data_IF_586610597005
#
_entry.id   IF_586610597005
#
_cell.length_a   1.000
_cell.length_b   1.000
_cell.length_c   1.000
_cell.angle_alpha   90.00
_cell.angle_beta   90.00
_cell.angle_gamma   90.00
#
_symmetry.space_group_name_H-M   'P 1'
#
loop_
_entity.id
_entity.type
_entity.pdbx_description
1 polymer ?
#
# COMPACT_ATOMS: atom_id res chain seq x y z
N UNK A 1 27.10 -10.30 -45.19
CA UNK A 1 27.21 -10.57 -44.22
C UNK A 1 26.52 -9.70 -43.07
N UNK A 2 24.91 -10.33 -42.94
CA UNK A 2 24.54 -9.35 -41.40
C UNK A 2 24.66 -9.97 -40.43
N UNK A 3 25.31 -9.05 -39.52
CA UNK A 3 25.64 -9.34 -38.09
C UNK A 3 24.23 -9.43 -37.66
N UNK A 4 23.23 -10.08 -36.98
CA UNK A 4 22.70 -10.67 -36.64
C UNK A 4 22.80 -9.81 -35.00
N UNK A 5 22.56 -8.72 -34.45
CA UNK A 5 23.21 -8.67 -33.04
C UNK A 5 21.56 -9.74 -32.19
N UNK A 6 22.00 -10.48 -31.63
CA UNK A 6 21.56 -11.49 -30.76
C UNK A 6 20.91 -10.59 -30.05
N UNK A 7 19.63 -10.46 -29.16
CA UNK A 7 19.61 -9.77 -28.13
C UNK A 7 20.29 -10.36 -26.60
N UNK A 8 20.70 -9.41 -25.98
CA UNK A 8 21.09 -10.02 -25.20
C UNK A 8 20.33 -10.68 -24.09
N UNK A 9 19.91 -11.84 -24.26
CA UNK A 9 19.46 -12.81 -23.96
C UNK A 9 18.82 -12.84 -21.82
N UNK A 10 18.80 -11.76 -21.81
CA UNK A 10 17.85 -11.32 -19.89
C UNK A 10 17.70 -12.93 -19.25
N UNK A 11 16.86 -13.61 -19.99
CA UNK A 11 16.19 -15.24 -19.71
C UNK A 11 17.68 -15.80 -19.16
N UNK A 12 18.46 -16.21 -20.85
CA UNK A 12 19.09 -16.76 -20.52
C UNK A 12 20.33 -16.47 -19.53
N UNK A 13 21.07 -15.02 -19.24
CA UNK A 13 21.60 -14.81 -18.22
C UNK A 13 20.97 -15.27 -16.76
N UNK A 14 19.87 -14.84 -16.98
CA UNK A 14 19.20 -15.40 -15.02
C UNK A 14 19.07 -16.59 -14.95
N UNK A 15 19.19 -17.18 -16.46
CA UNK A 15 19.27 -18.90 -15.96
C UNK A 15 20.78 -19.40 -15.76
N UNK A 16 22.01 -18.59 -16.31
CA UNK A 16 23.34 -18.89 -16.13
C UNK A 16 23.90 -18.27 -15.03
N UNK A 17 23.39 -17.12 -14.24
CA UNK A 17 23.92 -16.55 -13.18
C UNK A 17 23.66 -16.54 -12.29
N UNK A 18 22.26 -16.62 -11.87
CA UNK A 18 21.85 -16.46 -9.91
C UNK A 18 20.50 -16.87 -9.61
N UNK A 19 20.53 -17.77 -8.88
CA UNK A 19 19.78 -18.36 -7.41
C UNK A 19 18.48 -18.87 -8.85
N UNK A 20 17.67 -20.13 -7.79
CA UNK A 20 16.81 -20.72 -8.00
C UNK A 20 15.17 -19.76 -7.93
N UNK A 21 15.42 -19.24 -7.10
CA UNK A 21 14.11 -18.16 -7.03
C UNK A 21 13.87 -16.74 -8.12
N UNK A 22 15.26 -16.34 -8.91
CA UNK A 22 15.20 -15.28 -9.67
C UNK A 22 14.52 -15.93 -10.98
N UNK A 23 15.44 -17.11 -11.33
CA UNK A 23 14.81 -18.38 -12.28
C UNK A 23 12.82 -18.16 -12.10
N UNK A 24 12.49 -18.58 -11.13
CA UNK A 24 11.21 -19.15 -10.48
C UNK A 24 9.96 -17.82 -11.10
N UNK A 25 10.95 -16.74 -10.23
CA UNK A 25 10.06 -15.40 -10.75
C UNK A 25 10.33 -15.10 -11.98
N UNK A 26 10.83 -15.24 -13.15
CA UNK A 26 10.88 -14.89 -14.09
C UNK A 26 10.00 -16.26 -15.16
N UNK A 27 9.70 -17.13 -14.52
CA UNK A 27 9.00 -18.29 -15.68
C UNK A 27 7.25 -17.91 -14.55
N UNK A 28 6.98 -17.74 -13.66
CA UNK A 28 6.02 -16.93 -13.03
C UNK A 28 5.47 -15.91 -13.69
N UNK A 29 4.21 -16.10 -14.58
CA UNK A 29 3.12 -15.08 -15.00
C UNK A 29 2.27 -14.21 -13.98
N UNK A 30 2.90 -13.35 -13.20
CA UNK A 30 2.09 -12.55 -12.07
C UNK A 30 1.99 -11.32 -12.66
N UNK A 31 0.85 -11.18 -12.60
CA UNK A 31 0.06 -9.74 -12.96
C UNK A 31 0.88 -8.50 -12.55
N UNK A 32 1.55 -8.65 -11.51
CA UNK A 32 2.47 -7.24 -10.92
C UNK A 32 3.50 -7.84 -11.18
N UNK A 33 4.58 -7.90 -12.13
CA UNK A 33 5.56 -7.90 -12.14
C UNK A 33 6.79 -6.63 -11.16
N UNK A 34 6.33 -6.45 -10.62
CA UNK A 34 7.12 -5.10 -10.13
C UNK A 34 8.17 -5.73 -8.75
N UNK A 35 9.45 -5.03 -8.34
CA UNK A 35 10.19 -5.67 -7.23
C UNK A 35 9.60 -4.89 -6.06
N UNK A 36 9.97 -6.17 -5.02
CA UNK A 36 9.55 -5.68 -3.52
C UNK A 36 9.30 -4.10 -3.18
N UNK A 37 10.92 -3.51 -3.18
CA UNK A 37 11.26 -2.20 -3.11
C UNK A 37 10.29 -0.86 -3.55
N UNK A 38 9.50 -1.42 -4.96
CA UNK A 38 8.93 -0.84 -6.11
C UNK A 38 7.27 -0.90 -5.11
N UNK A 39 6.95 -2.19 -4.81
CA UNK A 39 5.46 -2.36 -4.22
C UNK A 39 5.63 -1.47 -2.97
N UNK A 40 6.92 -1.77 -1.82
CA UNK A 40 6.93 -0.90 -0.99
C UNK A 40 6.48 0.56 -0.68
N UNK A 41 6.98 1.23 -2.08
CA UNK A 41 7.41 2.96 -2.47
C UNK A 41 5.55 2.80 -2.68
N UNK A 42 4.87 2.17 -3.66
CA UNK A 42 3.97 2.34 -3.84
C UNK A 42 3.12 2.30 -2.55
N UNK A 43 2.79 0.99 -1.72
CA UNK A 43 2.34 1.45 -0.37
C UNK A 43 2.10 2.34 0.45
N UNK A 44 3.67 2.75 0.31
CA UNK A 44 3.90 4.00 1.26
C UNK A 44 3.20 5.60 0.87
N UNK A 45 3.41 5.61 -0.88
CA UNK A 45 2.53 6.59 -0.98
C UNK A 45 0.66 6.54 -0.83
N UNK A 46 0.42 5.06 -0.73
CA UNK A 46 -1.12 5.14 -0.57
C UNK A 46 -1.29 5.72 1.00
N UNK A 47 -0.62 4.98 2.15
CA UNK A 47 -0.65 5.52 3.33
C UNK A 47 -0.20 7.10 3.54
N UNK A 48 0.54 7.49 2.38
CA UNK A 48 0.73 9.44 2.63
C UNK A 48 -0.65 9.95 2.01
N UNK A 49 -1.45 9.22 0.76
CA UNK A 49 -2.24 9.52 0.92
C UNK A 49 -3.76 9.82 1.70
N UNK A 50 -3.42 8.51 2.65
CA UNK A 50 -4.36 8.42 3.31
C UNK A 50 -4.23 9.06 4.45
N UNK A 51 -2.98 9.96 4.75
CA UNK A 51 -3.06 11.10 5.93
C UNK A 51 -3.99 12.70 5.25
N UNK A 52 -3.72 12.65 4.07
CA UNK A 52 -4.45 13.83 3.57
C UNK A 52 -5.77 13.64 3.98
N UNK A 53 -6.60 12.86 4.71
CA UNK A 53 -7.74 13.23 5.53
C UNK A 53 -7.95 13.93 6.30
N UNK A 54 -7.08 13.97 7.11
CA UNK A 54 -7.24 15.92 7.79
C UNK A 54 -6.83 16.84 7.39
N UNK A 55 -5.95 17.31 6.30
CA UNK A 55 -6.30 18.35 4.81
C UNK A 55 -7.65 18.53 4.69
N UNK A 56 -8.49 17.02 4.32
CA UNK A 56 -9.68 17.52 3.08
C UNK A 56 -10.53 17.42 4.32
N UNK A 57 -10.56 17.14 5.33
CA UNK A 57 -11.82 17.13 6.51
C UNK A 57 -11.72 18.59 7.42
N UNK A 58 -10.68 18.90 7.40
CA UNK A 58 -10.22 20.57 7.56
C UNK A 58 -10.63 21.72 6.78
N UNK A 59 -10.91 21.44 5.58
CA UNK A 59 -11.54 22.08 4.49
C UNK A 59 -12.95 22.09 4.52
N UNK A 60 -13.63 21.27 5.33
CA UNK A 60 -15.40 21.06 5.16
C UNK A 60 -16.01 22.73 4.88
N UNK A 61 -16.65 22.77 4.33
CA UNK A 61 -17.33 24.17 4.43
C UNK A 61 -18.37 23.85 5.74
N UNK A 62 -18.73 25.20 6.59
CA UNK A 62 -19.48 25.09 7.67
C UNK A 62 -20.88 24.19 7.34
N UNK A 63 -21.43 24.17 5.52
CA UNK A 63 -22.96 23.79 5.36
C UNK A 63 -22.77 22.19 5.90
N UNK A 64 -21.93 21.58 6.07
CA UNK A 64 -21.46 20.03 6.65
C UNK A 64 -21.18 19.93 7.71
N UNK A 65 -21.65 20.87 8.52
CA UNK A 65 -21.47 20.97 9.91
C UNK A 65 -22.40 20.20 10.85
N UNK A 66 -23.98 19.74 9.93
CA UNK A 66 -24.95 19.46 10.66
C UNK A 66 -24.61 17.73 9.89
N UNK A 67 -24.35 17.10 9.14
CA UNK A 67 -24.07 15.97 9.20
C UNK A 67 -22.82 15.06 9.68
N UNK A 68 -21.67 16.09 10.63
CA UNK A 68 -20.36 15.81 11.36
C UNK A 68 -20.59 15.43 12.50
N UNK A 69 -20.06 14.31 13.12
CA UNK A 69 -19.71 13.93 14.66
C UNK A 69 -19.37 15.27 15.60
N UNK A 70 -18.56 15.70 14.87
CA UNK A 70 -17.78 17.43 14.98
C UNK A 70 -17.22 17.94 14.21
N UNK A 71 -16.91 18.94 14.20
CA UNK A 71 -16.64 19.81 13.31
C UNK A 71 -14.50 19.92 13.69
N UNK A 72 -14.07 19.92 14.95
CA UNK A 72 -13.00 19.53 15.01
C UNK A 72 -12.25 18.03 14.48
N UNK A 73 -11.33 18.19 13.63
CA UNK A 73 -10.88 16.29 13.04
C UNK A 73 -10.10 16.33 14.60
N UNK A 74 -9.40 16.31 15.49
CA UNK A 74 -8.57 16.38 16.77
C UNK A 74 -9.84 15.44 17.79
N UNK A 75 -11.04 15.59 17.51
CA UNK A 75 -12.27 14.56 18.45
C UNK A 75 -13.04 14.05 16.68
N UNK A 76 -13.44 14.31 16.09
CA UNK A 76 -14.26 13.89 14.81
C UNK A 76 -13.47 12.47 14.65
N UNK A 77 -14.49 11.37 14.41
CA UNK A 77 -14.66 10.15 14.34
C UNK A 77 -15.64 9.63 13.42
N UNK A 78 -15.94 10.11 12.42
CA UNK A 78 -16.69 9.72 11.34
C UNK A 78 -16.83 7.90 10.99
N UNK A 79 -18.16 7.27 10.55
CA UNK A 79 -17.41 6.12 10.11
C UNK A 79 -17.32 5.82 9.03
N UNK A 80 -17.44 6.75 8.24
CA UNK A 80 -15.94 5.85 6.93
C UNK A 80 -14.49 6.67 6.95
N UNK A 81 -14.18 6.49 7.97
CA UNK A 81 -12.85 6.80 8.70
C UNK A 81 -12.37 5.02 8.87
N UNK A 82 -13.16 4.38 9.32
CA UNK A 82 -13.16 2.67 9.58
C UNK A 82 -12.75 2.01 8.32
N UNK A 83 -13.01 2.55 7.02
CA UNK A 83 -12.57 2.22 5.70
C UNK A 83 -11.17 2.12 5.38
N UNK A 84 -10.53 3.44 6.04
CA UNK A 84 -9.01 4.12 5.44
C UNK A 84 -8.66 3.63 6.75
N UNK A 85 -8.96 3.34 7.88
CA UNK A 85 -8.16 2.84 8.88
C UNK A 85 -8.17 0.67 8.61
N UNK A 86 -8.64 0.32 7.77
CA UNK A 86 -8.93 -0.68 7.88
C UNK A 86 -7.77 -1.34 6.11
N UNK A 87 -7.53 0.12 5.31
CA UNK A 87 -7.04 0.01 4.67
C UNK A 87 -5.77 0.17 4.89
N UNK A 88 -5.44 1.08 5.77
CA UNK A 88 -3.84 1.47 6.56
C UNK A 88 -3.46 0.37 7.11
N UNK A 89 -4.58 -0.78 7.38
CA UNK A 89 -4.03 -2.10 8.47
C UNK A 89 -3.74 -2.92 7.49
N UNK A 90 -4.43 -3.46 5.96
CA UNK A 90 -3.95 -4.05 5.10
C UNK A 90 -2.55 -3.64 4.45
N UNK A 91 -2.32 -2.26 4.24
CA UNK A 91 -1.42 -1.71 3.56
C UNK A 91 0.03 -2.36 4.44
N UNK A 92 -0.18 -1.94 6.04
CA UNK A 92 0.93 -2.07 6.98
C UNK A 92 1.45 -3.78 6.67
N UNK A 93 -0.20 -4.55 7.35
CA UNK A 93 0.33 -5.73 6.77
C UNK A 93 1.19 -6.60 5.77
N UNK A 94 0.77 -6.22 4.77
CA UNK A 94 1.17 -6.20 3.41
C UNK A 94 3.14 -6.02 3.14
N UNK A 95 3.23 -4.93 3.54
CA UNK A 95 4.86 -4.36 3.63
C UNK A 95 5.22 -5.54 4.83
N UNK A 96 4.65 -5.56 5.90
CA UNK A 96 5.22 -6.51 6.75
C UNK A 96 5.76 -7.33 6.27
N UNK A 97 4.93 -8.34 5.21
CA UNK A 97 4.89 -9.83 4.73
C UNK A 97 5.70 -9.59 3.82
N UNK A 98 6.04 -8.21 2.87
CA UNK A 98 6.75 -7.87 2.15
C UNK A 98 8.86 -7.67 2.36
N UNK A 99 8.82 -7.33 3.37
CA UNK A 99 9.89 -7.07 4.15
C UNK A 99 10.42 -8.34 4.84
N UNK A 100 9.57 -8.85 5.32
CA UNK A 100 9.51 -10.34 6.14
C UNK A 100 10.70 -11.04 5.18
N UNK A 101 9.61 -11.29 3.70
CA UNK A 101 10.09 -12.05 2.33
C UNK A 101 11.26 -11.63 1.73
N UNK A 102 11.55 -10.76 2.03
CA UNK A 102 12.79 -10.32 1.21
C UNK A 102 14.32 -10.46 2.29
N UNK A 103 13.86 -10.14 3.59
CA UNK A 103 14.78 -10.25 4.88
C UNK A 103 14.84 -12.05 4.94
N UNK A 104 13.66 -12.79 4.71
CA UNK A 104 13.94 -14.10 4.76
C UNK A 104 14.51 -14.96 3.66
N UNK A 105 14.55 -14.21 2.34
CA UNK A 105 14.84 -15.11 0.97
C UNK A 105 16.80 -14.50 1.64
N UNK A 106 17.28 -13.28 1.80
CA UNK A 106 18.86 -13.02 1.85
C UNK A 106 19.48 -13.55 3.06
N UNK A 107 18.60 -14.63 4.46
CA UNK A 107 19.42 -14.71 5.47
C UNK A 107 19.46 -16.17 4.91
N UNK A 108 18.51 -17.15 4.13
CA UNK A 108 18.46 -18.44 3.78
C UNK A 108 19.06 -18.86 2.27
N UNK A 109 19.72 -17.28 2.06
CA UNK A 109 20.43 -18.05 0.65
C UNK A 109 21.12 -18.85 0.67
N UNK A 110 21.42 -19.79 -0.32
CA UNK A 110 20.66 -19.99 -1.26
C UNK A 110 19.61 -20.78 -1.08
N UNK A 111 18.45 -20.41 -1.39
CA UNK A 111 17.09 -20.67 -1.43
C UNK A 111 16.52 -22.45 -2.12
N UNK A 112 16.61 -23.36 -1.43
CA UNK A 112 15.71 -24.41 -1.90
C UNK A 112 14.44 -24.05 -3.08
N UNK A 113 14.09 -24.81 -4.36
CA UNK A 113 13.10 -24.15 -5.10
C UNK A 113 11.71 -24.27 -4.07
N UNK A 114 11.46 -25.59 -2.82
CA UNK A 114 10.29 -25.28 -2.32
C UNK A 114 10.40 -23.91 -1.58
N UNK A 115 10.97 -23.38 -0.66
CA UNK A 115 11.17 -22.47 0.00
C UNK A 115 10.99 -21.25 -0.75
N UNK A 116 11.41 -20.93 -2.80
CA UNK A 116 11.50 -19.95 -3.59
C UNK A 116 10.12 -19.89 -3.92
N UNK A 117 9.68 -20.93 -4.34
CA UNK A 117 7.98 -20.81 -4.24
C UNK A 117 7.11 -20.34 -2.86
N UNK A 118 7.38 -20.62 -1.86
CA UNK A 118 6.52 -19.95 -0.63
C UNK A 118 6.80 -18.64 -0.40
N UNK A 119 8.22 -18.60 -0.89
CA UNK A 119 8.74 -16.63 -0.93
C UNK A 119 7.81 -16.12 -1.75
N UNK A 120 7.75 -16.77 -2.82
CA UNK A 120 6.84 -15.93 -3.80
C UNK A 120 5.39 -15.68 -3.84
N UNK A 121 5.31 -16.83 -3.20
CA UNK A 121 3.71 -16.79 -2.76
C UNK A 121 3.16 -15.75 -1.39
N UNK A 122 3.69 -16.28 -0.69
CA UNK A 122 3.94 -14.84 0.42
C UNK A 122 4.01 -13.28 -0.54
N UNK A 123 4.93 -12.93 -1.36
CA UNK A 123 5.02 -11.62 -1.97
C UNK A 123 3.18 -11.44 -3.15
N UNK A 124 3.06 -12.14 -3.88
CA UNK A 124 1.75 -12.10 -4.68
C UNK A 124 0.85 -11.99 -3.22
N UNK A 125 0.83 -13.20 -2.59
CA UNK A 125 -0.60 -12.36 -1.47
C UNK A 125 -0.53 -11.34 -1.00
N UNK A 126 0.33 -10.76 -0.28
CA UNK A 126 0.84 -9.25 0.24
C UNK A 126 0.89 -8.43 -1.10
N UNK A 127 0.95 -8.47 -1.99
CA UNK A 127 0.31 -7.54 -3.00
C UNK A 127 -1.20 -7.55 -2.93
N UNK A 128 -1.53 -8.36 -3.02
CA UNK A 128 -3.34 -8.68 -3.22
C UNK A 128 -3.54 -8.13 -2.36
N UNK A 129 -3.69 -8.24 -0.97
CA UNK A 129 -4.11 -7.98 -0.10
C UNK A 129 -3.55 -6.38 0.48
N UNK A 130 -2.76 -6.30 0.37
CA UNK A 130 -1.99 -4.78 0.52
C UNK A 130 -2.24 -3.78 -0.44
N UNK A 131 -1.66 -4.00 -1.75
CA UNK A 131 -1.82 -2.78 -2.85
C UNK A 131 -3.36 -3.28 -3.53
N UNK A 132 -3.41 -4.20 -3.64
CA UNK A 132 -5.05 -4.54 -4.20
C UNK A 132 -6.02 -4.07 -3.41
N UNK A 133 -6.39 -4.58 -2.21
CA UNK A 133 -7.54 -4.49 -0.97
C UNK A 133 -7.61 -2.96 -0.47
N UNK A 134 -6.04 -3.42 0.24
CA UNK A 134 -6.25 -1.87 0.93
C UNK A 134 -5.62 -0.74 0.89
N UNK A 135 -5.44 -0.56 -0.62
CA UNK A 135 -4.69 0.22 -1.91
C UNK A 135 -6.38 0.61 -2.26
N UNK A 136 -7.35 -0.08 -2.32
CA UNK A 136 -8.89 -0.06 -2.96
C UNK A 136 -9.49 0.92 -1.83
N UNK A 137 -9.30 0.37 -0.56
CA UNK A 137 -10.07 0.91 0.53
C UNK A 137 -9.84 2.21 0.74
N UNK A 138 -8.46 2.28 0.74
CA UNK A 138 -7.92 3.95 0.93
C UNK A 138 -8.33 5.08 -0.23
N UNK A 139 -8.04 4.74 -1.41
CA UNK A 139 -8.75 5.29 -2.29
C UNK A 139 -10.36 5.60 -2.41
N UNK A 140 -10.96 5.00 -1.99
CA UNK A 140 -12.68 4.62 -1.71
C UNK A 140 -12.90 5.57 -0.37
N UNK A 141 -12.35 5.04 0.89
CA UNK A 141 -12.13 6.01 1.84
C UNK A 141 -12.00 7.98 1.36
N UNK A 142 -10.94 8.11 0.84
CA UNK A 142 -10.30 9.35 0.02
C UNK A 142 -11.76 10.14 -0.51
N UNK A 143 -12.07 9.22 -1.67
CA UNK A 143 -13.47 9.98 -2.63
C UNK A 143 -14.65 9.46 -1.41
N UNK A 144 -14.78 9.32 -0.49
CA UNK A 144 -16.15 9.73 0.35
C UNK A 144 -15.66 10.85 0.91
N UNK A 145 -14.62 10.72 1.74
CA UNK A 145 -14.54 12.24 2.37
C UNK A 145 -14.48 13.66 1.28
N UNK A 146 -14.22 13.32 0.06
CA UNK A 146 -14.33 14.08 -1.11
C UNK A 146 -15.44 15.13 -0.93
N UNK A 147 -16.76 14.05 -0.71
CA UNK A 147 -18.08 14.38 -0.35
C UNK A 147 -18.52 15.65 0.14
N UNK A 148 -17.62 15.48 1.36
CA UNK A 148 -17.87 16.58 2.48
C UNK A 148 -16.89 17.75 1.85
N UNK A 149 -16.25 18.12 0.95
CA UNK A 149 -15.64 18.99 0.02
C UNK A 149 -16.42 20.08 -0.63
N UNK A 150 -17.76 19.02 -1.32
CA UNK A 150 -19.32 19.71 -2.04
C UNK A 150 -20.14 20.02 -1.07
N UNK A 151 -20.04 20.80 0.69
CA UNK A 151 -20.78 20.81 1.28
C UNK A 151 -22.01 20.19 1.24
N UNK A 152 -22.65 20.95 2.32
CA UNK A 152 -24.08 20.56 3.30
C UNK A 152 -24.99 19.51 1.93
N UNK A 153 -25.00 20.01 0.43
CA UNK A 153 -25.87 19.31 -0.41
C UNK A 153 -25.23 18.70 -0.88
N UNK A 154 -24.36 18.12 -1.18
CA UNK A 154 -23.15 17.03 -1.64
C UNK A 154 -23.57 15.57 -0.23
N UNK A 155 -23.42 16.66 0.56
CA UNK A 155 -23.65 15.08 1.62
C UNK A 155 -25.07 15.18 1.98
N UNK A 156 -25.99 15.57 1.77
CA UNK A 156 -27.19 15.43 1.48
C UNK A 156 -27.69 14.55 0.58
N UNK A 157 -27.36 15.06 -0.44
CA UNK A 157 -27.65 13.61 -1.81
C UNK A 157 -26.95 12.93 -1.58
N UNK A 158 -25.81 12.29 -1.26
CA UNK A 158 -25.38 11.10 -1.13
C UNK A 158 -26.05 10.29 0.01
N UNK A 159 -26.33 11.15 1.25
CA UNK A 159 -27.31 10.40 1.88
C UNK A 159 -28.48 10.04 1.21
N UNK A 160 -29.56 10.86 0.86
CA UNK A 160 -30.76 10.52 -0.01
C UNK A 160 -30.15 9.40 -1.21
N UNK A 161 -28.82 8.96 -1.63
CA UNK A 161 -28.95 7.89 -2.22
C UNK A 161 -28.71 6.82 -1.82
N UNK A 162 -27.99 6.70 -0.98
CA UNK A 162 -27.28 5.42 0.32
C UNK A 162 -28.47 4.61 1.03
N UNK A 163 -29.13 5.80 1.53
CA UNK A 163 -29.67 5.89 2.64
C UNK A 163 -29.38 6.26 4.01
N UNK A 164 -27.94 6.22 4.04
CA UNK A 164 -26.97 6.47 5.52
C UNK A 164 -26.08 7.83 5.08
N UNK A 165 -26.11 8.47 6.25
CA UNK A 165 -24.76 9.54 6.53
C UNK A 165 -23.41 8.65 7.01
N UNK A 166 -22.08 8.22 6.17
CA UNK A 166 -20.92 8.28 6.50
C UNK A 166 -20.50 8.66 7.65
N UNK A 167 -20.50 10.22 7.63
CA UNK A 167 -20.13 10.91 8.31
C UNK A 167 -20.30 10.99 10.28
N UNK A 168 -21.56 10.39 10.46
CA UNK A 168 -21.83 9.79 11.72
C UNK A 168 -20.81 9.31 12.16
N UNK A 169 -20.68 9.54 13.87
CA UNK A 169 -19.95 8.63 14.79
C UNK A 169 -20.08 7.67 14.43
N UNK A 170 -18.15 6.84 14.62
CA UNK A 170 -17.88 5.89 14.80
C UNK A 170 -18.34 4.64 15.51
N UNK A 171 -18.41 5.57 16.99
CA UNK A 171 -18.45 4.72 18.01
C UNK A 171 -17.07 4.15 18.67
N UNK A 172 -15.86 4.24 17.85
CA UNK A 172 -14.32 3.71 17.87
C UNK A 172 -13.53 4.65 18.90
N UNK A 173 -13.65 5.68 18.74
CA UNK A 173 -13.30 7.55 19.69
C UNK A 173 -11.59 7.56 18.64
N UNK A 174 -11.76 7.14 17.97
CA UNK A 174 -10.30 7.55 16.83
C UNK A 174 -10.66 8.14 16.03
N UNK A 175 -9.93 9.46 16.30
CA UNK A 175 -9.74 10.73 15.32
C UNK A 175 -9.58 11.13 14.37
N UNK A 176 -10.26 11.69 13.19
CA UNK A 176 -9.36 11.83 11.89
C UNK A 176 -8.10 12.24 12.34
N UNK A 177 -7.64 12.62 13.25
CA UNK A 177 -6.12 13.47 13.21
C UNK A 177 -5.01 12.16 13.82
N UNK A 178 -5.76 11.55 15.07
CA UNK A 178 -4.76 10.68 14.85
C UNK A 178 -4.71 9.01 13.83
N UNK A 179 -5.65 8.90 12.87
CA UNK A 179 -5.65 7.83 11.86
C UNK A 179 -4.78 8.53 10.27
N UNK A 180 -4.69 10.09 10.54
CA UNK A 180 -3.88 10.79 9.19
C UNK A 180 -2.61 10.67 10.10
N UNK A 181 -2.34 11.22 11.37
CA UNK A 181 -0.56 10.59 11.98
C UNK A 181 -0.42 9.46 11.70
N UNK A 182 -0.83 8.10 12.17
CA UNK A 182 -0.38 7.07 12.37
C UNK A 182 -0.53 7.08 10.93
N UNK A 183 -1.14 6.96 9.48
CA UNK A 183 -0.81 7.18 8.29
C UNK A 183 0.09 7.71 7.51
N UNK A 184 0.71 8.71 8.38
CA UNK A 184 1.72 9.44 7.96
C UNK A 184 3.32 8.83 8.14
N UNK A 185 3.05 8.62 9.83
CA UNK A 185 4.25 7.80 10.36
C UNK A 185 4.46 6.59 9.69
N UNK A 186 3.71 5.92 9.45
CA UNK A 186 3.42 4.21 8.52
C UNK A 186 4.10 4.71 7.15
N UNK A 187 3.54 5.74 6.12
CA UNK A 187 3.93 6.09 5.03
C UNK A 187 5.36 6.32 5.02
N UNK A 188 6.11 7.53 5.80
CA UNK A 188 7.41 7.28 6.08
C UNK A 188 8.31 6.29 6.49
N UNK A 189 8.04 5.43 7.32
CA UNK A 189 8.23 3.82 7.75
C UNK A 189 8.88 3.45 7.19
N UNK A 190 7.76 3.03 5.93
CA UNK A 190 7.54 1.80 4.96
C UNK A 190 8.66 2.78 3.74
N UNK A 191 8.66 3.64 3.71
CA UNK A 191 9.41 4.58 2.54
C UNK A 191 10.49 4.05 2.46
N UNK A 192 11.44 4.22 4.15
CA UNK A 192 12.87 4.08 4.37
C UNK A 192 12.62 2.78 4.43
N UNK A 193 11.89 1.59 4.80
CA UNK A 193 12.20 0.23 4.67
C UNK A 193 12.36 0.16 3.11
N UNK A 194 11.71 0.45 2.00
CA UNK A 194 11.88 0.62 0.61
C UNK A 194 12.86 0.74 0.18
N UNK A 195 13.54 1.91 0.59
CA UNK A 195 14.82 2.29 0.61
C UNK A 195 16.06 1.36 0.64
N UNK A 196 16.08 1.23 2.67
CA UNK A 196 16.72 0.26 2.74
C UNK A 196 16.98 -0.88 2.12
N UNK A 197 15.63 -1.64 1.48
CA UNK A 197 15.78 -3.02 0.97
C UNK A 197 15.99 -3.03 -0.20
N UNK A 198 16.13 -1.72 -1.17
CA UNK A 198 16.50 -1.32 -2.92
C UNK A 198 18.29 -1.68 -2.56
N UNK A 199 18.80 -0.41 -1.51
CA UNK A 199 20.19 -0.72 -1.15
C UNK A 199 21.07 -1.73 -0.95
N UNK A 200 20.14 -2.51 0.05
CA UNK A 200 20.37 -4.33 0.82
C UNK A 200 20.71 -5.33 -0.09
N UNK A 201 19.28 -5.33 -1.10
CA UNK A 201 19.58 -6.17 -2.14
C UNK A 201 21.05 -6.03 -3.74
N UNK A 202 20.89 -4.42 -3.46
CA UNK A 202 21.80 -4.22 -4.62
C UNK A 202 23.49 -4.75 -3.93
N UNK A 203 24.03 -4.67 -2.65
CA UNK A 203 24.99 -5.12 -2.12
C UNK A 203 24.71 -6.54 -1.63
N UNK A 204 23.81 -7.10 -1.72
CA UNK A 204 23.99 -8.46 -1.89
C UNK A 204 23.98 -9.53 -3.23
N UNK A 205 23.91 -8.81 -4.16
CA UNK A 205 24.20 -9.40 -5.24
C UNK A 205 25.44 -9.39 -5.88
N UNK A 206 26.43 -7.87 -5.42
CA UNK A 206 27.48 -7.88 -5.70
C UNK A 206 28.77 -8.99 -4.70
N UNK A 207 28.31 -9.21 -3.60
CA UNK A 207 28.96 -9.84 -2.77
C UNK A 207 29.19 -11.48 -3.14
N UNK A 208 27.97 -12.01 -4.32
CA UNK A 208 27.84 -12.98 -5.05
C UNK A 208 28.22 -13.58 -6.60
N UNK A 209 28.55 -12.08 -7.03
CA UNK A 209 29.55 -11.69 -8.33
C UNK A 209 30.76 -12.61 -8.07
#
# INVERSE_FOLDING_TARGET
MSTDSEPDDTIAQAIISGSTYERLRYERHSYLRQTVPRTLALQSALLGALALLLPIYGLYPDSTAAFLPAVDPAVASPKVLLLGLFGGFLQLFGATLLVGSVLYRVRLAPLTERQAHAALNAEDFARYVGLGTGGLAIVLSLCLFAVGLGGGDAVSAYVAFTGRNPFVDSGFGLSVATVSLLAFVASVTVFYASRYLLVHLALFHRSNE
#
